data_IF_310987889598
#
_entry.id   IF_310987889598
#
_cell.length_a   1.000
_cell.length_b   1.000
_cell.length_c   1.000
_cell.angle_alpha   90.00
_cell.angle_beta   90.00
_cell.angle_gamma   90.00
#
_symmetry.space_group_name_H-M   'P 1'
#
loop_
_entity.id
_entity.type
_entity.pdbx_description
1 polymer ?
#
# COMPACT_ATOMS: atom_id res chain seq x y z
N UNK A 1 -12.92 -5.69 -11.80
CA UNK A 1 -11.93 -4.70 -12.62
C UNK A 1 -10.69 -4.39 -11.05
N UNK A 2 -9.68 -4.57 -10.84
CA UNK A 2 -8.77 -4.38 -9.83
C UNK A 2 -8.43 -2.75 -10.24
N UNK A 3 -8.84 -1.53 -8.91
CA UNK A 3 -8.37 -0.28 -9.54
C UNK A 3 -7.19 -0.02 -9.54
N UNK A 4 -6.34 0.51 -10.45
CA UNK A 4 -5.05 0.94 -10.61
C UNK A 4 -4.93 2.04 -10.13
N UNK A 5 -5.97 2.82 -9.47
CA UNK A 5 -5.63 4.18 -8.48
C UNK A 5 -6.86 3.86 -7.39
N UNK A 6 -6.55 4.79 -6.17
CA UNK A 6 -7.13 5.00 -5.08
C UNK A 6 -8.10 5.34 -5.57
N UNK A 7 -9.58 5.55 -5.19
CA UNK A 7 -10.79 5.63 -5.23
C UNK A 7 -10.82 7.14 -4.28
N UNK A 8 -11.14 7.97 -4.82
CA UNK A 8 -11.36 9.77 -4.44
C UNK A 8 -12.70 9.59 -3.53
N UNK A 9 -12.62 8.67 -2.79
CA UNK A 9 -14.21 8.78 -1.31
C UNK A 9 -13.12 8.27 0.01
N UNK A 10 -13.83 8.67 0.50
CA UNK A 10 -13.51 8.84 2.47
C UNK A 10 -13.09 6.98 2.40
N UNK A 11 -11.86 6.57 2.79
CA UNK A 11 -11.44 5.40 3.47
C UNK A 11 -10.72 5.58 4.75
N UNK A 12 -11.42 4.34 5.74
CA UNK A 12 -9.95 4.37 6.57
C UNK A 12 -8.63 3.88 6.36
N UNK A 13 -7.83 3.92 6.96
CA UNK A 13 -6.28 3.78 6.44
C UNK A 13 -6.01 2.87 7.64
N UNK A 14 -5.57 1.56 7.08
CA UNK A 14 -4.89 0.34 7.98
C UNK A 14 -3.79 -0.42 7.57
N UNK A 15 -2.28 -0.44 8.81
CA UNK A 15 -1.26 -0.69 8.50
C UNK A 15 -1.05 -2.17 9.06
N UNK A 16 -0.67 -2.89 7.74
CA UNK A 16 0.17 -4.05 8.39
C UNK A 16 1.47 -3.89 9.53
N UNK A 17 1.45 -4.85 10.57
CA UNK A 17 2.32 -4.41 11.09
C UNK A 17 2.88 -5.40 11.75
N UNK A 18 4.57 -5.86 11.65
CA UNK A 18 5.23 -7.09 12.32
C UNK A 18 4.78 -7.55 13.53
N UNK A 19 5.38 -8.74 13.94
CA UNK A 19 5.39 -9.10 15.38
C UNK A 19 5.77 -8.37 16.10
N UNK A 20 6.51 -7.00 16.03
CA UNK A 20 7.14 -6.27 16.89
C UNK A 20 6.01 -5.28 17.12
N UNK A 21 5.28 -5.34 16.12
CA UNK A 21 4.45 -4.16 16.35
C UNK A 21 5.22 -3.15 15.06
N UNK A 22 5.69 -3.35 14.03
CA UNK A 22 6.78 -2.14 13.06
C UNK A 22 6.45 -2.34 11.99
N UNK A 23 6.10 -1.36 10.94
CA UNK A 23 6.01 -1.15 9.70
C UNK A 23 7.25 -1.80 8.89
N UNK A 24 6.27 -2.80 8.08
CA UNK A 24 7.34 -3.13 6.87
C UNK A 24 8.54 -2.55 6.30
N UNK A 25 9.72 -2.15 6.53
CA UNK A 25 10.08 -1.50 5.56
C UNK A 25 11.71 -2.36 5.19
N UNK A 26 11.60 -1.95 4.10
CA UNK A 26 13.01 -2.79 3.20
C UNK A 26 14.25 -2.04 3.85
N UNK A 27 15.98 -2.85 4.46
CA UNK A 27 16.52 -2.10 4.33
C UNK A 27 17.16 -1.33 3.90
N UNK A 28 18.39 -0.13 4.32
CA UNK A 28 17.91 0.54 3.42
C UNK A 28 17.29 2.21 3.20
N UNK A 29 16.21 1.18 3.17
CA UNK A 29 15.07 2.40 3.17
C UNK A 29 14.77 3.40 4.76
N UNK A 30 15.31 4.70 4.90
CA UNK A 30 14.88 5.35 6.32
C UNK A 30 13.57 6.13 5.96
N UNK A 31 12.53 5.41 6.86
CA UNK A 31 11.05 5.47 7.08
C UNK A 31 10.81 7.34 7.29
N UNK A 32 11.50 7.45 7.56
CA UNK A 32 11.28 9.22 8.76
C UNK A 32 11.78 10.14 7.52
N UNK A 33 12.48 9.54 6.80
CA UNK A 33 12.32 10.66 5.05
C UNK A 33 11.06 10.45 4.50
N UNK A 34 10.30 9.40 4.58
CA UNK A 34 9.24 9.30 3.75
C UNK A 34 8.30 10.11 4.61
N UNK A 35 7.55 9.89 5.69
CA UNK A 35 6.80 10.06 6.35
C UNK A 35 6.01 11.26 6.50
N UNK A 36 6.50 12.42 5.63
CA UNK A 36 5.38 13.67 5.42
C UNK A 36 4.57 13.09 3.82
N UNK A 37 5.45 12.18 3.16
CA UNK A 37 4.80 11.82 2.07
C UNK A 37 3.75 10.78 2.15
N UNK A 38 4.12 9.98 3.06
CA UNK A 38 2.56 8.64 3.50
C UNK A 38 2.22 9.48 4.34
N UNK A 39 1.82 10.35 5.20
CA UNK A 39 0.85 11.22 5.92
C UNK A 39 -0.07 11.76 4.85
N UNK A 40 0.19 12.53 3.82
CA UNK A 40 -0.31 13.30 2.98
C UNK A 40 -1.30 12.11 2.11
N UNK A 41 -0.82 11.30 1.83
CA UNK A 41 -1.41 10.18 1.22
C UNK A 41 -2.37 9.40 1.99
N UNK A 42 -1.93 9.29 3.38
CA UNK A 42 -2.99 8.88 4.84
C UNK A 42 -4.24 10.42 4.66
N UNK A 43 -4.01 11.64 4.43
CA UNK A 43 -4.91 12.05 4.76
C UNK A 43 -5.91 12.44 3.50
N UNK A 44 -5.53 12.47 2.70
CA UNK A 44 -6.36 12.10 1.25
C UNK A 44 -6.71 11.42 1.09
N UNK A 45 -6.57 10.26 1.79
CA UNK A 45 -7.41 8.91 1.43
C UNK A 45 -8.34 9.29 2.47
N UNK A 46 -8.47 9.19 4.03
CA UNK A 46 -9.85 9.88 4.33
C UNK A 46 -9.97 11.05 4.24
N UNK A 47 -9.78 12.21 3.29
CA UNK A 47 -10.79 13.48 3.44
C UNK A 47 -11.62 12.97 1.70
N UNK A 48 -11.18 11.42 0.75
CA UNK A 48 -11.75 11.11 -0.12
C UNK A 48 -11.36 11.94 -1.46
N UNK A 49 -10.21 12.51 -1.20
CA UNK A 49 -10.06 13.92 -2.36
C UNK A 49 -9.14 13.21 -3.53
N UNK A 50 -8.59 11.81 -3.96
CA UNK A 50 -7.71 11.39 -4.90
C UNK A 50 -6.32 11.78 -4.45
N UNK A 51 -5.48 11.01 -4.71
CA UNK A 51 -3.89 11.24 -4.59
C UNK A 51 -4.10 11.72 -6.14
N UNK A 52 -2.36 12.87 -5.78
CA UNK A 52 -2.13 13.54 -7.20
C UNK A 52 -1.59 12.57 -7.80
N UNK A 53 -1.03 12.69 -9.22
CA UNK A 53 -0.46 12.20 -9.95
C UNK A 53 0.67 11.55 -10.18
N UNK A 54 1.60 12.27 -9.22
CA UNK A 54 3.13 11.93 -8.61
C UNK A 54 3.22 10.92 -8.16
N UNK A 55 1.96 10.48 -7.08
CA UNK A 55 2.06 8.94 -6.78
C UNK A 55 1.59 8.13 -7.51
N UNK A 56 1.39 8.02 -9.04
CA UNK A 56 1.37 6.67 -9.69
C UNK A 56 2.42 6.44 -10.41
N UNK A 57 2.24 5.62 -10.69
CA UNK A 57 3.50 5.14 -12.04
C UNK A 57 3.25 5.68 -13.65
N UNK A 58 3.90 6.75 -13.83
CA UNK A 58 4.17 6.91 -15.17
C UNK A 58 3.48 6.55 -16.58
N UNK A 59 4.27 5.01 -16.33
CA UNK A 59 3.95 4.11 -17.64
C UNK A 59 2.65 2.83 -17.55
N UNK A 60 2.01 2.79 -18.96
CA UNK A 60 1.11 1.79 -18.62
C UNK A 60 1.76 0.33 -19.14
N UNK A 61 2.00 -0.26 -17.92
CA UNK A 61 2.79 -1.79 -17.84
C UNK A 61 1.59 -2.73 -17.05
N UNK A 62 1.77 -4.01 -17.17
CA UNK A 62 1.45 -4.93 -16.06
C UNK A 62 2.01 -5.22 -14.79
N UNK A 63 1.25 -4.40 -13.68
CA UNK A 63 1.50 -4.69 -12.35
C UNK A 63 1.09 -5.91 -11.57
N UNK A 64 2.53 -6.62 -11.58
CA UNK A 64 1.93 -7.97 -11.22
C UNK A 64 1.15 -8.04 -9.73
N UNK A 65 2.12 -6.82 -8.69
CA UNK A 65 1.58 -6.31 -7.34
C UNK A 65 -0.10 -6.43 -7.49
N UNK A 66 -0.63 -6.19 -8.28
CA UNK A 66 -1.63 -5.85 -8.59
C UNK A 66 -2.57 -6.79 -9.11
N UNK A 67 -1.49 -7.67 -10.27
CA UNK A 67 -2.41 -8.59 -11.13
C UNK A 67 -2.61 -9.98 -10.00
N UNK A 68 -1.84 -10.00 -9.09
CA UNK A 68 -1.52 -11.49 -8.20
C UNK A 68 -2.35 -11.73 -7.00
N UNK A 69 -1.93 -9.88 -6.21
CA UNK A 69 -2.31 -9.89 -4.62
C UNK A 69 -3.31 -8.51 -4.52
N UNK A 70 -3.57 -7.85 -5.75
CA UNK A 70 -4.59 -6.21 -5.69
C UNK A 70 -3.66 -5.28 -4.79
N UNK A 71 -2.61 -5.75 -4.66
CA UNK A 71 -1.31 -4.57 -3.86
C UNK A 71 -0.69 -3.82 -5.22
N UNK A 72 -1.05 -2.20 -4.81
CA UNK A 72 -0.93 -1.03 -6.10
C UNK A 72 0.27 -0.23 -5.29
N UNK A 73 1.73 -0.32 -5.68
CA UNK A 73 2.45 0.39 -5.79
C UNK A 73 2.38 2.27 -5.91
N UNK A 74 2.68 2.60 -5.18
CA UNK A 74 2.51 4.13 -4.66
C UNK A 74 3.92 4.81 -4.90
N UNK A 75 4.01 5.56 -5.95
CA UNK A 75 5.67 6.27 -5.57
C UNK A 75 5.43 7.31 -4.33
N UNK A 76 6.39 6.97 -3.10
CA UNK A 76 6.70 7.94 -2.66
C UNK A 76 7.56 8.77 -1.90
N UNK A 77 8.56 8.48 -3.23
CA UNK A 77 9.86 9.15 -3.12
C UNK A 77 9.74 10.73 -3.50
N UNK A 78 8.88 10.95 -4.07
CA UNK A 78 8.78 12.30 -4.85
C UNK A 78 9.29 13.34 -3.95
N UNK A 79 10.40 14.55 -4.50
CA UNK A 79 11.48 15.15 -4.13
C UNK A 79 11.93 14.45 -2.68
N UNK A 80 12.76 13.40 -2.98
CA UNK A 80 13.33 12.71 -2.08
C UNK A 80 14.08 11.38 -2.25
N UNK A 81 14.13 10.75 -3.25
CA UNK A 81 14.21 9.12 -3.31
C UNK A 81 12.77 8.86 -4.61
N UNK A 82 12.96 9.12 -5.65
CA UNK A 82 11.55 8.64 -6.91
C UNK A 82 11.66 6.98 -6.84
N UNK A 83 12.63 6.30 -5.87
CA UNK A 83 12.80 4.49 -6.22
C UNK A 83 11.90 4.11 -4.90
N UNK A 84 11.52 4.84 -3.97
CA UNK A 84 10.48 4.44 -2.73
C UNK A 84 9.21 4.50 -3.24
N UNK A 85 8.69 3.35 -2.69
CA UNK A 85 6.89 2.78 -3.05
C UNK A 85 6.38 2.48 -1.79
N UNK A 86 5.53 2.68 -1.69
CA UNK A 86 4.31 2.45 -0.82
C UNK A 86 3.66 1.55 -1.45
N UNK A 87 3.68 -0.17 -0.40
CA UNK A 87 2.46 -0.79 -1.23
C UNK A 87 1.11 -0.66 -0.29
N UNK A 88 -0.03 -1.12 -1.14
CA UNK A 88 -0.93 -0.81 -0.51
C UNK A 88 -2.20 -1.78 -1.32
N UNK A 89 -3.37 -2.12 -0.51
CA UNK A 89 -4.29 -2.79 -0.74
C UNK A 89 -5.47 -2.01 -0.77
N UNK A 90 -6.56 -1.42 -1.85
CA UNK A 90 -7.81 -0.87 -1.64
C UNK A 90 -8.92 -2.00 -1.68
N UNK A 91 -9.97 -1.94 -0.68
CA UNK A 91 -10.92 -2.39 -0.86
C UNK A 91 -12.06 -1.60 -0.69
N UNK A 92 -13.18 -2.20 -0.47
CA UNK A 92 -14.45 -1.02 -0.58
C UNK A 92 -14.21 0.24 0.53
N UNK A 93 -13.82 0.03 1.75
CA UNK A 93 -13.69 0.76 3.19
C UNK A 93 -12.46 1.09 3.83
N UNK A 94 -11.36 0.31 3.01
CA UNK A 94 -10.23 0.85 3.58
C UNK A 94 -8.80 0.43 2.77
N UNK A 95 -7.92 1.12 2.96
CA UNK A 95 -7.02 1.31 2.05
C UNK A 95 -5.58 0.41 3.74
N UNK A 96 -5.20 -0.28 3.18
CA UNK A 96 -4.35 -1.38 3.87
C UNK A 96 -2.94 -0.98 3.43
N UNK A 97 -2.18 -0.01 4.39
CA UNK A 97 -0.52 0.05 3.65
C UNK A 97 0.08 -1.26 4.26
N UNK A 98 0.64 -1.91 3.64
CA UNK A 98 1.15 -3.19 3.34
C UNK A 98 2.87 -3.54 3.64
N UNK A 99 3.85 -2.55 2.91
CA UNK A 99 5.26 -2.38 3.02
C UNK A 99 5.67 -1.07 2.76
N UNK A 100 6.98 -0.47 3.04
CA UNK A 100 7.44 0.33 1.98
C UNK A 100 8.74 -0.44 1.58
N UNK A 101 8.87 0.30 0.63
CA UNK A 101 10.20 -1.00 -0.42
C UNK A 101 10.95 -0.16 -1.70
N UNK A 102 11.35 -0.46 -2.78
CA UNK A 102 11.65 -0.20 -3.75
C UNK A 102 11.56 -1.13 -4.94
N UNK A 103 11.68 -0.52 -6.13
CA UNK A 103 11.86 -1.04 -7.39
C UNK A 103 12.33 -2.72 -7.70
N UNK A 104 12.76 -2.99 -6.40
CA UNK A 104 14.19 -4.59 -6.55
C UNK A 104 13.15 -5.09 -6.20
N UNK A 105 12.01 -5.04 -5.37
CA UNK A 105 11.05 -6.57 -5.27
C UNK A 105 10.00 -6.91 -6.61
N UNK A 106 10.57 -6.38 -8.12
CA UNK A 106 10.10 -6.56 -9.29
C UNK A 106 11.05 -7.88 -10.21
N UNK A 107 12.14 -7.58 -9.17
CA UNK A 107 13.39 -8.51 -9.71
C UNK A 107 13.74 -9.40 -8.82
N UNK A 108 12.88 -9.68 -7.82
CA UNK A 108 13.02 -11.03 -6.78
C UNK A 108 13.13 -11.93 -7.87
N UNK A 109 13.21 -13.07 -6.92
CA UNK A 109 13.13 -14.72 -7.94
C UNK A 109 13.07 -15.55 -6.44
N UNK A 110 11.62 -15.92 -5.91
CA UNK A 110 10.22 -15.53 -6.55
C UNK A 110 9.82 -13.88 -6.43
N UNK A 111 9.29 -13.58 -7.44
CA UNK A 111 8.83 -12.02 -7.34
C UNK A 111 8.39 -11.41 -6.32
N UNK A 112 8.13 -10.41 -5.52
CA UNK A 112 8.15 -9.80 -4.20
C UNK A 112 8.30 -10.71 -3.09
N UNK A 113 9.22 -11.42 -2.89
CA UNK A 113 9.67 -12.96 -2.28
C UNK A 113 9.54 -12.09 -0.52
N UNK A 114 9.84 -11.28 -0.76
CA UNK A 114 10.47 -9.84 0.37
C UNK A 114 9.37 -9.58 1.29
N UNK A 115 8.05 -9.12 0.43
CA UNK A 115 6.45 -9.06 1.09
C UNK A 115 5.75 -9.75 0.99
N UNK A 116 5.66 -11.24 0.14
CA UNK A 116 4.60 -12.23 0.25
C UNK A 116 4.29 -12.55 1.31
N UNK A 117 4.95 -12.85 1.94
CA UNK A 117 4.49 -13.61 3.81
C UNK A 117 3.72 -12.20 3.69
N UNK A 118 3.45 -11.38 3.58
CA UNK A 118 2.59 -10.10 4.52
C UNK A 118 1.23 -10.74 4.34
N UNK A 119 1.06 -11.37 3.18
CA UNK A 119 -0.68 -11.42 2.25
C UNK A 119 -1.53 -11.93 3.65
N UNK A 120 -0.91 -13.11 4.13
CA UNK A 120 -2.00 -13.10 5.31
C UNK A 120 -2.21 -12.56 6.62
N UNK A 121 -0.89 -11.62 6.91
CA UNK A 121 -1.69 -10.16 7.65
C UNK A 121 -2.80 -9.31 6.67
N UNK A 122 -2.89 -9.35 5.50
CA UNK A 122 -3.34 -8.60 4.82
C UNK A 122 -4.75 -9.39 4.54
N UNK A 123 -5.14 -10.41 4.59
CA UNK A 123 -6.37 -11.19 4.75
C UNK A 123 -7.20 -11.48 5.86
N UNK A 124 -6.28 -11.38 7.19
CA UNK A 124 -6.23 -11.04 8.96
C UNK A 124 -7.23 -9.64 8.89
N UNK A 125 -6.60 -8.65 7.92
CA UNK A 125 -7.17 -7.52 8.42
C UNK A 125 -8.62 -7.55 7.83
N UNK A 126 -8.36 -7.95 6.40
CA UNK A 126 -9.66 -7.92 5.10
C UNK A 126 -11.06 -9.08 6.39
N UNK A 127 -10.55 -9.73 6.67
CA UNK A 127 -11.27 -10.79 7.66
C UNK A 127 -12.26 -10.37 8.66
N UNK A 128 -11.32 -9.65 9.37
CA UNK A 128 -11.83 -8.96 10.69
C UNK A 128 -13.06 -7.59 10.29
N UNK A 129 -12.42 -6.98 8.97
CA UNK A 129 -13.05 -6.10 8.89
C UNK A 129 -14.45 -6.23 8.09
N UNK A 130 -14.39 -7.47 7.63
CA UNK A 130 -15.84 -8.24 6.99
C UNK A 130 -16.97 -8.60 8.11
N UNK A 131 -16.55 -9.27 9.47
CA UNK A 131 -17.00 -9.37 10.61
C UNK A 131 -17.82 -8.07 10.61
N UNK A 132 -17.25 -7.17 11.48
CA UNK A 132 -17.56 -5.70 11.82
C UNK A 132 -18.71 -5.30 11.15
N UNK A 133 -18.41 -5.26 9.32
CA UNK A 133 -19.63 -4.95 8.63
C UNK A 133 -20.89 -6.00 8.39
N UNK A 134 -20.89 -7.22 9.29
CA UNK A 134 -21.96 -8.11 9.28
C UNK A 134 -23.06 -8.03 10.49
N UNK A 135 -21.87 -7.39 11.68
CA UNK A 135 -22.54 -6.93 13.11
C UNK A 135 -23.37 -5.76 12.94
N UNK A 136 -22.58 -4.70 12.16
CA UNK A 136 -23.75 -3.69 12.08
C UNK A 136 -24.66 -3.47 10.78
N UNK A 137 -25.10 -4.14 10.68
CA UNK A 137 -26.57 -4.28 9.69
C UNK A 137 -27.41 -4.28 10.55
#
# INVERSE_FOLDING_TARGET
>A
MKADRIEARPKSVELVLLSDGTFAVKPGIDFERFKRNIADIVDRIKAGTGLPDHYYRKSAGRDFLLDDYGWMHLHVGHDVDDDVLLIVEQTQDAVILVALTDHTIFRERPRARSIRRLNSKVEAIKSRRRVLRKEGR
#
